data_IF_700726949622
#
_entry.id   IF_700726949622
#
_cell.length_a   1.000
_cell.length_b   1.000
_cell.length_c   1.000
_cell.angle_alpha   90.00
_cell.angle_beta   90.00
_cell.angle_gamma   90.00
#
_symmetry.space_group_name_H-M   'P 1'
#
loop_
_entity.id
_entity.type
_entity.pdbx_description
1 polymer ?
#
# COMPACT_ATOMS: atom_id res chain seq x y z
N UNK A 1 -13.65 -17.97 29.18
CA UNK A 1 -15.27 -17.56 29.36
C UNK A 1 -15.67 -16.94 30.30
N UNK A 2 -16.06 -16.44 31.33
CA UNK A 2 -16.26 -16.02 32.42
C UNK A 2 -17.99 -16.50 32.77
N UNK A 3 -18.03 -17.63 33.98
CA UNK A 3 -18.99 -17.64 34.32
C UNK A 3 -19.97 -17.04 34.59
N UNK A 4 -21.22 -17.10 34.34
CA UNK A 4 -22.10 -16.30 35.01
C UNK A 4 -23.51 -16.85 35.24
N UNK A 5 -23.38 -17.93 35.48
CA UNK A 5 -24.44 -19.41 35.92
C UNK A 5 -25.14 -18.42 37.03
N UNK A 6 -24.18 -18.28 38.09
CA UNK A 6 -24.82 -17.25 39.12
C UNK A 6 -25.86 -15.90 39.35
N UNK A 7 -25.91 -15.76 37.78
CA UNK A 7 -26.99 -14.19 37.61
C UNK A 7 -28.43 -14.79 37.79
N UNK A 8 -29.15 -14.24 38.20
CA UNK A 8 -30.56 -14.62 38.51
C UNK A 8 -31.75 -14.32 37.33
N UNK A 9 -31.03 -13.62 36.01
CA UNK A 9 -31.91 -13.57 34.65
C UNK A 9 -30.86 -14.11 34.00
N UNK A 10 -31.69 -14.41 32.63
CA UNK A 10 -31.11 -15.05 31.62
C UNK A 10 -30.74 -14.20 30.93
N UNK A 11 -31.29 -13.24 30.41
CA UNK A 11 -30.69 -11.56 29.67
C UNK A 11 -29.30 -10.84 30.29
N UNK A 12 -28.87 -11.19 31.36
CA UNK A 12 -27.66 -11.59 31.98
C UNK A 12 -26.86 -11.74 31.88
N UNK A 13 -27.01 -13.09 31.88
CA UNK A 13 -26.24 -14.03 31.51
C UNK A 13 -25.89 -14.43 30.07
N UNK A 14 -26.95 -14.29 29.32
CA UNK A 14 -26.26 -14.38 28.07
C UNK A 14 -25.53 -13.05 27.62
N UNK A 15 -26.18 -11.87 28.01
CA UNK A 15 -25.51 -10.57 27.79
C UNK A 15 -24.21 -10.51 27.05
N UNK A 16 -23.75 -10.13 25.82
CA UNK A 16 -22.39 -9.78 25.22
C UNK A 16 -22.12 -8.41 24.98
N UNK A 17 -21.54 -7.73 25.75
CA UNK A 17 -21.44 -6.35 25.77
C UNK A 17 -20.87 -6.19 23.98
N UNK A 18 -21.95 -5.59 23.05
CA UNK A 18 -21.68 -4.88 22.02
C UNK A 18 -20.41 -3.61 21.95
N UNK A 19 -20.03 -3.44 23.29
CA UNK A 19 -19.33 -1.67 22.85
C UNK A 19 -18.22 -2.41 22.63
N UNK A 20 -17.78 -3.36 23.64
CA UNK A 20 -16.48 -3.93 22.71
C UNK A 20 -15.97 -4.79 22.06
N UNK A 21 -17.21 -5.37 20.81
CA UNK A 21 -17.40 -5.62 19.65
C UNK A 21 -16.91 -4.37 18.78
N UNK A 22 -17.86 -3.45 18.84
CA UNK A 22 -17.67 -2.57 18.07
C UNK A 22 -15.99 -1.69 18.60
N UNK A 23 -15.42 -1.78 19.53
CA UNK A 23 -14.26 -1.60 19.68
C UNK A 23 -13.59 -2.16 18.88
N UNK A 24 -13.34 -3.95 18.85
CA UNK A 24 -12.35 -4.77 18.36
C UNK A 24 -12.73 -4.71 16.77
N UNK A 25 -13.68 -4.08 16.37
CA UNK A 25 -14.19 -3.87 15.02
C UNK A 25 -13.24 -2.35 14.69
N UNK A 26 -13.25 -1.58 15.44
CA UNK A 26 -12.59 0.10 14.82
C UNK A 26 -11.34 -0.67 14.87
N UNK A 27 -10.55 -1.11 15.71
CA UNK A 27 -9.00 -1.51 15.93
C UNK A 27 -9.00 -2.20 15.23
N UNK A 28 -9.06 -3.23 14.66
CA UNK A 28 -8.98 -4.40 13.14
C UNK A 28 -9.33 -3.37 11.97
N UNK A 29 -10.52 -2.56 11.72
CA UNK A 29 -10.50 -1.76 10.42
C UNK A 29 -9.34 -0.51 10.61
N UNK A 30 -8.82 0.45 11.68
CA UNK A 30 -7.69 0.90 11.61
C UNK A 30 -6.22 0.35 11.01
N UNK A 31 -6.19 -1.03 11.99
CA UNK A 31 -4.89 -1.87 11.45
C UNK A 31 -4.96 -2.15 9.99
N UNK A 32 -6.25 -2.57 9.39
CA UNK A 32 -6.22 -3.25 8.36
C UNK A 32 -6.13 -2.14 7.46
N UNK A 33 -7.05 -0.92 7.40
CA UNK A 33 -6.41 0.36 6.54
C UNK A 33 -5.41 0.79 6.88
N UNK A 34 -4.27 1.01 7.73
CA UNK A 34 -3.06 1.17 7.81
C UNK A 34 -2.04 0.04 6.90
N UNK A 35 -2.51 -0.91 7.31
CA UNK A 35 -1.77 -1.84 6.55
C UNK A 35 -1.70 -1.80 4.80
N UNK A 36 -3.38 -1.33 4.69
CA UNK A 36 -3.41 -1.53 2.66
C UNK A 36 -3.08 0.20 2.28
N UNK A 37 -2.75 1.30 3.64
CA UNK A 37 -2.02 1.99 3.09
C UNK A 37 -0.48 1.75 2.66
N UNK A 38 0.41 1.34 3.75
CA UNK A 38 1.70 0.88 4.15
C UNK A 38 1.86 0.11 2.83
N UNK A 39 1.08 -0.98 2.25
CA UNK A 39 1.03 -2.32 1.20
C UNK A 39 1.19 -1.03 -0.37
N UNK A 40 0.62 -0.01 -0.09
CA UNK A 40 0.89 0.80 -1.08
C UNK A 40 2.12 1.66 -1.24
N UNK A 41 2.68 1.88 -0.04
CA UNK A 41 3.92 2.38 0.00
C UNK A 41 4.96 1.59 0.19
N UNK A 42 5.26 0.36 -0.28
CA UNK A 42 6.64 0.25 -1.01
C UNK A 42 7.23 1.00 -2.30
N UNK A 43 8.23 1.48 -1.48
CA UNK A 43 8.98 2.73 -2.91
C UNK A 43 9.90 2.04 -3.58
N UNK A 44 8.99 1.71 -4.56
CA UNK A 44 9.35 1.63 -5.90
C UNK A 44 10.68 2.76 -6.35
N UNK A 45 10.14 4.23 -5.81
CA UNK A 45 10.95 5.29 -6.26
C UNK A 45 12.71 4.28 -5.87
N UNK A 46 13.25 4.03 -6.73
CA UNK A 46 15.33 4.31 -6.79
C UNK A 46 15.94 5.32 -5.92
N UNK A 47 16.43 5.38 -4.76
CA UNK A 47 17.22 6.59 -3.99
C UNK A 47 18.40 7.18 -5.45
N UNK A 48 18.41 6.62 -6.63
CA UNK A 48 18.94 7.44 -7.53
C UNK A 48 18.65 8.86 -7.76
N UNK A 49 19.69 9.40 -7.65
CA UNK A 49 19.95 11.15 -7.80
C UNK A 49 19.45 11.28 -9.47
N UNK A 50 18.76 12.24 -9.87
CA UNK A 50 18.16 13.06 -10.75
C UNK A 50 19.40 12.61 -11.95
N UNK A 51 20.85 12.75 -11.83
CA UNK A 51 21.68 12.95 -12.71
C UNK A 51 21.63 11.25 -13.36
N UNK A 52 22.12 10.30 -12.61
CA UNK A 52 21.92 9.18 -12.73
C UNK A 52 21.26 8.50 -13.45
N UNK A 53 19.33 9.04 -12.93
CA UNK A 53 18.43 8.79 -13.57
C UNK A 53 18.90 9.29 -14.97
N UNK A 54 19.10 10.68 -15.47
CA UNK A 54 19.27 11.34 -16.86
C UNK A 54 20.41 10.39 -17.35
N UNK A 55 21.48 9.81 -16.58
CA UNK A 55 22.50 9.02 -17.78
C UNK A 55 22.16 7.97 -17.75
N UNK A 56 21.23 7.01 -17.24
CA UNK A 56 20.73 5.74 -17.25
C UNK A 56 19.71 6.02 -18.61
N UNK A 57 19.16 7.08 -18.40
CA UNK A 57 18.40 7.38 -20.15
C UNK A 57 18.86 7.32 -20.89
N UNK A 58 20.37 8.38 -21.24
CA UNK A 58 21.34 8.62 -21.98
C UNK A 58 21.60 7.32 -22.71
N UNK A 59 22.11 6.38 -21.91
CA UNK A 59 22.61 5.37 -22.45
C UNK A 59 21.89 4.42 -22.90
N UNK A 60 20.61 4.08 -22.32
CA UNK A 60 19.49 3.33 -23.17
C UNK A 60 18.85 3.89 -24.49
N UNK A 61 19.21 5.33 -24.99
CA UNK A 61 18.40 6.20 -25.62
C UNK A 61 19.87 5.99 -26.93
N UNK A 62 21.24 6.14 -26.39
CA UNK A 62 22.38 5.70 -27.13
C UNK A 62 22.69 4.25 -27.59
N UNK A 63 21.98 3.33 -26.83
CA UNK A 63 22.36 2.01 -27.31
C UNK A 63 21.08 1.54 -27.61
N UNK A 64 19.90 2.56 -28.38
CA UNK A 64 18.66 2.00 -28.50
C UNK A 64 18.21 0.96 -27.71
N UNK A 65 18.31 0.62 -26.40
CA UNK A 65 18.05 -0.53 -25.99
C UNK A 65 16.36 -0.73 -25.57
N UNK A 66 15.85 -1.59 -25.52
CA UNK A 66 14.44 -1.52 -25.15
C UNK A 66 14.86 -2.21 -23.45
N UNK A 67 13.81 -0.97 -23.03
CA UNK A 67 13.92 -0.77 -21.58
C UNK A 67 12.54 -0.77 -21.03
N UNK A 68 12.15 -0.80 -19.44
CA UNK A 68 10.67 -0.47 -18.85
C UNK A 68 10.83 0.48 -18.28
N UNK A 69 10.17 1.14 -18.18
CA UNK A 69 9.92 2.52 -17.42
C UNK A 69 8.53 2.91 -16.21
N UNK A 70 8.86 2.84 -15.46
CA UNK A 70 8.00 2.77 -14.50
C UNK A 70 7.86 3.91 -13.58
N UNK A 71 6.53 4.66 -14.53
CA UNK A 71 6.34 6.07 -13.35
C UNK A 71 5.11 6.30 -12.58
N UNK A 72 4.94 7.18 -11.19
CA UNK A 72 3.54 6.93 -10.71
C UNK A 72 3.06 8.26 -11.42
N UNK A 73 1.78 8.55 -12.12
CA UNK A 73 0.78 9.23 -12.78
C UNK A 73 -0.17 9.18 -11.77
N UNK A 74 -0.90 10.02 -11.24
CA UNK A 74 -1.74 10.66 -10.62
C UNK A 74 -2.49 9.39 -9.32
N UNK A 75 -0.80 9.39 -8.54
CA UNK A 75 -1.63 7.71 -7.42
C UNK A 75 -1.81 6.29 -8.21
N UNK A 76 -1.82 6.42 -9.90
CA UNK A 76 -1.35 5.24 -10.28
C UNK A 76 -0.40 4.83 -10.62
N UNK A 77 0.40 3.68 -10.76
CA UNK A 77 1.76 3.11 -11.27
C UNK A 77 1.29 2.61 -12.76
N UNK A 78 1.90 3.32 -14.04
CA UNK A 78 2.25 3.05 -15.44
C UNK A 78 3.70 2.69 -15.68
N UNK A 79 3.47 1.54 -16.24
CA UNK A 79 4.66 1.10 -17.11
C UNK A 79 4.63 0.86 -18.17
N UNK A 80 5.79 1.73 -19.11
CA UNK A 80 6.46 1.71 -20.45
C UNK A 80 7.31 0.81 -20.62
N UNK A 81 7.10 0.27 -21.98
CA UNK A 81 8.27 -0.82 -22.03
C UNK A 81 8.42 -0.23 -23.92
N UNK A 82 9.34 -0.10 -24.05
CA UNK A 82 9.75 0.15 -25.57
C UNK A 82 11.59 0.74 -26.06
N UNK A 83 11.80 1.16 -26.41
CA UNK A 83 13.06 2.08 -27.32
C UNK A 83 13.03 3.37 -26.94
N UNK A 84 13.44 4.28 -26.59
CA UNK A 84 13.74 5.88 -26.54
C UNK A 84 14.14 6.49 -27.57
N UNK A 85 12.83 7.24 -29.03
CA UNK A 85 13.58 7.60 -29.89
C UNK A 85 14.03 8.66 -29.92
N UNK A 86 13.82 9.37 -28.63
CA UNK A 86 13.98 10.70 -28.60
C UNK A 86 14.35 11.37 -27.08
N UNK A 87 15.57 12.25 -26.63
CA UNK A 87 15.35 12.66 -25.37
C UNK A 87 15.23 14.05 -25.35
N UNK A 88 14.76 14.64 -24.75
CA UNK A 88 14.74 16.19 -24.61
C UNK A 88 14.64 16.71 -23.18
N UNK A 89 15.00 17.42 -22.87
CA UNK A 89 15.84 18.11 -21.71
C UNK A 89 14.92 19.16 -21.01
#
# INVERSE_FOLDING_TARGET
>A
MIDRSYLPFQSAREYQDTKMQKWMGFFLSEHASALSDDTNKVTYMSDLSLEKKLLLLSQVYAGQLRTRIQVIEKNKRVSYTGTIPSLTK
#
